data_IF_347841577233
#
_entry.id   IF_347841577233
#
_cell.length_a   1.000
_cell.length_b   1.000
_cell.length_c   1.000
_cell.angle_alpha   90.00
_cell.angle_beta   90.00
_cell.angle_gamma   90.00
#
_symmetry.space_group_name_H-M   'P 1'
#
loop_
_entity.id
_entity.type
_entity.pdbx_description
1 polymer ?
#
# COMPACT_ATOMS: atom_id res chain seq x y z
N UNK A 1 -18.91 -12.03 -7.36
CA UNK A 1 -19.10 -10.53 -7.38
C UNK A 1 -17.65 -9.94 -6.93
N UNK A 2 -16.75 -10.51 -7.88
CA UNK A 2 -15.59 -9.33 -7.44
C UNK A 2 -15.84 -8.08 -6.74
N UNK A 3 -15.74 -7.83 -5.46
CA UNK A 3 -15.67 -6.96 -4.86
C UNK A 3 -14.77 -5.69 -5.23
N UNK A 4 -15.06 -4.70 -6.05
CA UNK A 4 -14.26 -4.16 -6.59
C UNK A 4 -13.26 -3.24 -5.41
N UNK A 5 -12.32 -3.26 -5.53
CA UNK A 5 -11.41 -2.62 -4.43
C UNK A 5 -11.61 -1.10 -4.89
N UNK A 6 -12.26 -0.29 -3.33
CA UNK A 6 -12.26 0.88 -3.79
C UNK A 6 -10.80 1.09 -4.19
N UNK A 7 -10.97 2.54 -5.36
CA UNK A 7 -9.67 3.12 -5.89
C UNK A 7 -9.24 3.53 -4.99
N UNK A 8 -8.11 3.91 -4.72
CA UNK A 8 -7.44 4.46 -3.48
C UNK A 8 -6.77 5.70 -4.39
N UNK A 9 -6.26 6.30 -3.63
CA UNK A 9 -5.60 7.65 -4.22
C UNK A 9 -3.94 7.38 -4.95
N UNK A 10 -3.43 8.38 -5.74
CA UNK A 10 -2.06 7.80 -6.44
C UNK A 10 -0.72 8.17 -5.16
N UNK A 11 0.19 7.95 -5.63
CA UNK A 11 1.42 8.61 -4.84
C UNK A 11 1.48 10.09 -5.32
N UNK A 12 1.25 10.55 -6.20
CA UNK A 12 1.12 12.16 -6.53
C UNK A 12 0.51 12.58 -5.84
N UNK A 13 -0.79 12.22 -5.30
CA UNK A 13 -2.12 12.75 -4.13
C UNK A 13 -1.42 12.78 -2.83
N UNK A 14 -1.00 11.71 -2.97
CA UNK A 14 -0.35 12.01 -1.43
C UNK A 14 0.43 12.26 -1.25
N UNK A 15 1.72 12.60 -2.01
CA UNK A 15 3.00 13.68 -1.59
C UNK A 15 2.23 14.83 -1.59
N UNK A 16 1.72 15.26 -2.38
CA UNK A 16 0.72 17.00 -2.40
C UNK A 16 0.02 16.90 -1.15
N UNK A 17 -0.64 16.26 -0.85
CA UNK A 17 -1.41 16.42 0.72
C UNK A 17 -0.63 16.84 1.54
N UNK A 18 0.93 16.60 1.63
CA UNK A 18 1.60 16.36 2.95
C UNK A 18 2.99 17.04 3.28
N UNK A 19 3.43 17.46 2.01
CA UNK A 19 4.78 18.17 2.00
C UNK A 19 5.84 17.47 1.88
N UNK A 20 5.50 16.06 1.58
CA UNK A 20 6.73 15.10 1.45
C UNK A 20 6.34 13.97 0.74
N UNK A 21 6.94 13.15 0.84
CA UNK A 21 6.61 11.34 0.84
C UNK A 21 6.26 10.80 1.70
N UNK A 22 4.91 10.41 2.64
CA UNK A 22 5.04 9.96 3.75
C UNK A 22 5.28 8.21 2.88
N UNK A 23 5.59 7.49 4.01
CA UNK A 23 5.78 6.03 4.13
C UNK A 23 4.46 5.20 3.37
N UNK A 24 5.01 4.18 3.23
CA UNK A 24 3.49 3.23 3.32
C UNK A 24 3.51 1.77 4.74
N UNK A 25 2.10 1.88 4.94
CA UNK A 25 1.62 1.04 5.86
C UNK A 25 0.88 -0.46 5.18
N UNK A 26 1.86 -1.43 4.73
CA UNK A 26 1.26 -2.57 4.14
C UNK A 26 0.73 -3.48 5.15
N UNK A 27 -0.48 -4.19 5.16
CA UNK A 27 -1.01 -5.21 6.12
C UNK A 27 -1.64 -6.21 5.19
N UNK A 28 -1.04 -7.54 5.55
CA UNK A 28 -1.79 -8.63 5.43
C UNK A 28 -3.58 -8.64 4.68
N UNK A 29 -3.61 -8.95 3.29
CA UNK A 29 -4.72 -8.96 3.52
C UNK A 29 -5.93 -9.85 3.67
N UNK A 30 -5.09 -11.11 5.08
CA UNK A 30 -5.96 -11.56 5.65
C UNK A 30 -5.91 -10.97 6.86
N UNK A 31 -6.75 -10.48 7.81
CA UNK A 31 -7.10 -9.55 8.72
C UNK A 31 -6.87 -10.41 9.86
N UNK A 32 -6.95 -12.10 9.68
CA UNK A 32 -6.08 -12.87 10.89
C UNK A 32 -4.78 -13.10 11.24
N UNK A 33 -4.16 -12.77 10.45
CA UNK A 33 -2.53 -12.63 10.48
C UNK A 33 -1.89 -12.03 11.11
N UNK A 34 -2.47 -10.44 11.28
CA UNK A 34 -2.17 -9.89 11.92
C UNK A 34 -0.79 -9.08 11.00
N UNK A 35 -0.54 -9.87 10.36
CA UNK A 35 1.60 -9.35 9.66
C UNK A 35 1.29 -8.22 8.80
N UNK A 36 2.16 -6.85 9.03
CA UNK A 36 1.96 -5.61 8.37
C UNK A 36 3.77 -5.51 8.13
N UNK A 37 4.17 -4.48 7.40
CA UNK A 37 5.66 -4.24 7.16
C UNK A 37 5.22 -2.79 6.74
N UNK A 38 6.02 -2.06 7.22
CA UNK A 38 5.85 -0.41 7.05
C UNK A 38 7.52 -0.15 5.59
N UNK A 39 6.42 0.54 4.90
CA UNK A 39 7.88 0.91 3.74
C UNK A 39 8.30 2.35 4.20
N UNK A 40 9.89 2.95 3.83
CA UNK A 40 10.39 3.96 4.61
C UNK A 40 9.89 4.78 3.18
N UNK A 41 10.38 6.18 3.30
CA UNK A 41 9.66 7.12 2.21
C UNK A 41 10.94 7.35 1.15
N UNK A 42 12.02 6.68 1.45
CA UNK A 42 12.88 6.59 0.40
C UNK A 42 12.37 5.53 -0.81
N UNK A 43 11.95 4.36 -0.09
CA UNK A 43 11.49 2.82 -1.05
C UNK A 43 10.49 3.65 -1.78
N UNK A 44 9.33 4.19 -1.21
CA UNK A 44 7.75 4.55 -1.85
C UNK A 44 8.31 5.92 -2.88
N UNK A 45 9.21 6.43 -2.87
CA UNK A 45 10.12 7.55 -4.04
C UNK A 45 10.38 7.27 -5.14
N UNK A 46 10.80 5.45 -5.26
CA UNK A 46 11.20 5.38 -6.75
C UNK A 46 9.86 4.61 -6.95
N UNK A 47 8.42 4.68 -6.90
CA UNK A 47 7.27 5.18 -7.31
C UNK A 47 7.16 6.01 -8.09
N UNK A 48 6.41 5.82 -9.19
CA UNK A 48 5.97 7.18 -9.73
C UNK A 48 4.49 7.52 -9.37
N UNK A 49 4.37 8.84 -9.69
CA UNK A 49 3.06 9.58 -8.94
C UNK A 49 1.68 9.26 -9.42
N UNK A 50 1.82 8.74 -10.42
CA UNK A 50 0.73 7.86 -11.25
C UNK A 50 0.10 6.57 -10.43
N UNK A 51 1.14 5.91 -9.93
CA UNK A 51 0.58 4.84 -9.06
C UNK A 51 -0.20 4.84 -7.84
N UNK A 52 -1.13 4.08 -7.90
CA UNK A 52 -2.63 4.08 -7.35
C UNK A 52 -1.75 3.04 -5.87
N UNK A 53 -2.43 3.25 -4.96
CA UNK A 53 -1.79 2.41 -3.95
C UNK A 53 -2.74 0.85 -3.72
N UNK A 54 -3.81 0.82 -4.66
CA UNK A 54 -4.54 -0.13 -4.78
C UNK A 54 -3.86 -1.04 -5.76
N UNK A 55 -3.24 -0.22 -6.85
CA UNK A 55 -2.32 -1.07 -8.00
C UNK A 55 -1.04 -1.82 -7.49
N UNK A 56 -0.65 -1.42 -6.03
CA UNK A 56 -0.13 -2.49 -5.34
C UNK A 56 0.06 -3.52 -4.42
N UNK A 57 -1.38 -3.20 -3.52
CA UNK A 57 -1.90 -4.18 -3.25
C UNK A 57 -1.75 -5.87 -3.81
N UNK A 58 -2.41 -5.79 -5.18
CA UNK A 58 -1.96 -7.32 -5.62
C UNK A 58 -1.21 -8.02 -5.77
N UNK A 59 -0.08 -6.93 -5.64
CA UNK A 59 1.51 -7.16 -6.07
C UNK A 59 2.52 -8.01 -4.52
N UNK A 60 1.67 -7.91 -3.23
CA UNK A 60 2.18 -8.07 -2.12
C UNK A 60 1.63 -9.72 -2.06
N UNK A 61 2.82 -10.39 -1.52
CA UNK A 61 2.42 -11.60 -0.78
C UNK A 61 2.73 -11.83 0.77
N UNK A 62 2.35 -12.24 1.54
CA UNK A 62 2.42 -12.26 2.81
C UNK A 62 3.58 -12.90 3.10
N UNK A 63 4.94 -13.45 3.87
CA UNK A 63 5.64 -14.13 3.72
C UNK A 63 5.42 -14.75 5.13
N UNK A 64 4.20 -14.30 6.02
CA UNK A 64 3.74 -15.25 7.13
C UNK A 64 3.15 -16.15 7.25
N UNK A 65 1.96 -15.70 6.20
CA UNK A 65 0.81 -16.54 5.63
C UNK A 65 0.46 -17.26 4.35
N UNK A 66 0.96 -16.84 3.32
CA UNK A 66 1.60 -16.81 1.57
C UNK A 66 0.16 -16.50 1.39
N UNK A 67 -0.54 -15.47 1.84
CA UNK A 67 -1.81 -14.87 1.06
C UNK A 67 -0.72 -13.63 0.31
N UNK A 68 -1.46 -13.98 -1.09
CA UNK A 68 -1.45 -12.51 -1.55
C UNK A 68 -2.60 -11.66 -1.74
N UNK A 69 -1.75 -10.25 -1.90
CA UNK A 69 -2.95 -9.30 -1.38
C UNK A 69 -2.49 -8.79 -0.41
N UNK A 70 -2.69 -7.62 -0.17
CA UNK A 70 -3.03 -6.42 1.14
C UNK A 70 -3.66 -5.32 0.80
N UNK A 71 -3.57 -5.11 2.19
CA UNK A 71 -4.33 -3.53 2.75
C UNK A 71 -3.29 -2.41 2.85
N UNK A 72 -3.23 -1.49 1.94
CA UNK A 72 -1.59 -0.35 1.78
C UNK A 72 -2.29 0.92 1.98
N UNK A 73 -2.06 1.51 3.01
CA UNK A 73 -2.51 2.77 3.22
C UNK A 73 -1.12 3.65 3.63
N UNK A 74 -1.50 5.01 3.67
CA UNK A 74 -0.45 5.97 3.78
C UNK A 74 0.12 5.75 5.42
N UNK A 75 1.06 5.88 5.79
CA UNK A 75 2.13 6.37 6.72
C UNK A 75 2.07 7.74 7.04
N UNK A 76 0.94 7.90 7.93
CA UNK A 76 0.84 9.48 8.50
C UNK A 76 1.16 9.54 9.83
#
# INVERSE_FOLDING_TARGET
>A
MSQGREQKITLGEMRAGQGGTPGLLVYCADYRCGHMVRLAPDEVEKWADDVRLSDLEPQFTCTKCGRRGADVRPDF
#
